data_IF_431629825538
#
_entry.id   IF_431629825538
#
_cell.length_a   1.000
_cell.length_b   1.000
_cell.length_c   1.000
_cell.angle_alpha   90.00
_cell.angle_beta   90.00
_cell.angle_gamma   90.00
#
_symmetry.space_group_name_H-M   'P 1'
#
loop_
_entity.id
_entity.type
_entity.pdbx_description
1 polymer ?
#
# COMPACT_ATOMS: atom_id res chain seq x y z
N UNK A 1 -13.87 -9.84 -2.60
CA UNK A 1 -14.94 -10.54 -3.72
C UNK A 1 -15.49 -11.90 -3.42
N UNK A 2 -16.49 -11.76 -2.77
CA UNK A 2 -16.87 -13.62 -2.21
C UNK A 2 -17.14 -14.31 -3.49
N UNK A 3 -16.49 -14.80 -4.01
CA UNK A 3 -16.82 -15.44 -5.29
C UNK A 3 -17.50 -16.63 -5.12
N UNK A 4 -17.82 -17.24 -4.02
CA UNK A 4 -18.64 -18.32 -3.96
C UNK A 4 -19.91 -18.27 -3.85
N UNK A 5 -20.46 -17.09 -3.65
CA UNK A 5 -21.83 -16.87 -3.71
C UNK A 5 -22.43 -16.18 -4.39
N UNK A 6 -21.25 -15.63 -5.40
CA UNK A 6 -21.42 -14.90 -7.15
C UNK A 6 -22.13 -13.59 -6.54
N UNK A 7 -22.35 -13.07 -5.71
CA UNK A 7 -22.77 -11.84 -5.18
C UNK A 7 -21.79 -10.28 -5.33
N UNK A 8 -22.19 -9.28 -5.40
CA UNK A 8 -21.26 -8.36 -4.49
C UNK A 8 -22.47 -7.21 -3.66
N UNK A 9 -21.47 -7.18 -2.64
CA UNK A 9 -22.36 -6.17 -1.79
C UNK A 9 -21.22 -4.87 -2.05
N UNK A 10 -22.84 -3.71 -1.95
CA UNK A 10 -22.26 -2.01 -1.25
C UNK A 10 -22.70 -1.48 -0.47
N UNK A 11 -21.69 -0.96 0.47
CA UNK A 11 -21.99 -0.60 1.75
C UNK A 11 -21.62 0.86 1.80
N UNK A 12 -22.50 1.30 2.24
CA UNK A 12 -22.62 3.45 2.25
C UNK A 12 -23.20 3.29 3.60
N UNK A 13 -23.45 2.64 4.67
CA UNK A 13 -23.43 2.76 6.02
C UNK A 13 -22.06 3.86 6.59
N UNK A 14 -22.62 4.62 7.12
CA UNK A 14 -22.39 5.35 8.31
C UNK A 14 -21.58 4.70 9.86
N UNK A 15 -20.76 4.76 10.52
CA UNK A 15 -19.98 4.59 11.45
C UNK A 15 -19.12 3.39 11.48
N UNK A 16 -18.74 2.86 10.14
CA UNK A 16 -17.93 1.67 9.89
C UNK A 16 -16.21 2.61 10.09
N UNK A 17 -15.76 1.46 10.82
CA UNK A 17 -14.26 2.00 11.17
C UNK A 17 -13.38 1.68 9.87
N UNK A 18 -12.54 2.55 9.30
CA UNK A 18 -11.78 2.61 8.02
C UNK A 18 -10.34 2.72 8.65
N UNK A 19 -9.44 1.95 8.16
CA UNK A 19 -7.94 2.46 8.20
C UNK A 19 -7.22 2.68 6.39
N UNK A 20 -6.63 3.80 6.53
CA UNK A 20 -6.02 3.89 4.96
C UNK A 20 -4.71 3.39 4.58
N UNK A 21 -4.91 2.13 3.59
CA UNK A 21 -4.06 1.64 3.14
C UNK A 21 -3.14 2.34 1.45
N UNK A 22 -1.98 1.80 1.62
CA UNK A 22 -1.16 2.07 0.29
C UNK A 22 -1.80 1.04 -0.88
N UNK A 23 -2.22 1.17 -2.16
CA UNK A 23 -2.78 0.27 -3.13
C UNK A 23 -1.33 -0.21 -3.96
N UNK A 24 -1.63 -1.73 -4.55
CA UNK A 24 -0.58 -2.29 -5.04
C UNK A 24 -1.07 -2.22 -6.27
N UNK A 25 -0.58 -1.71 -7.34
CA UNK A 25 -0.70 -1.35 -9.14
C UNK A 25 -0.88 -2.90 -9.45
N UNK A 26 -1.94 -3.86 -9.55
CA UNK A 26 -2.31 -4.74 -10.57
C UNK A 26 -2.52 -4.83 -11.81
N UNK A 27 -2.97 -3.65 -12.55
CA UNK A 27 -3.52 -3.44 -13.90
C UNK A 27 -2.19 -4.22 -14.67
N UNK A 28 -2.75 -5.12 -15.69
CA UNK A 28 -1.66 -6.01 -16.25
C UNK A 28 -0.85 -5.41 -17.68
N UNK A 29 -1.37 -3.96 -17.70
CA UNK A 29 -1.06 -2.94 -18.87
C UNK A 29 0.30 -2.26 -18.05
N UNK A 30 0.40 -2.13 -17.04
CA UNK A 30 0.96 -0.93 -15.90
C UNK A 30 2.58 -1.48 -16.02
N UNK A 31 3.49 -0.56 -16.08
CA UNK A 31 4.59 -1.11 -15.98
C UNK A 31 5.19 -1.09 -14.88
N UNK A 32 4.22 -0.69 -14.09
CA UNK A 32 4.62 -0.66 -12.52
C UNK A 32 3.63 -2.04 -11.87
N UNK A 33 3.23 -2.80 -12.40
CA UNK A 33 2.51 -3.91 -12.23
C UNK A 33 2.93 -4.77 -10.75
N UNK A 34 2.54 -4.87 -10.12
CA UNK A 34 3.12 -5.56 -8.86
C UNK A 34 3.53 -4.95 -7.46
N UNK A 35 3.91 -4.11 -8.10
CA UNK A 35 4.47 -2.52 -7.01
C UNK A 35 3.61 -1.41 -6.55
N UNK A 36 4.20 -1.47 -5.29
CA UNK A 36 3.41 0.70 -4.86
C UNK A 36 2.44 1.28 -5.80
N UNK A 37 1.64 1.98 -5.80
CA UNK A 37 0.81 2.93 -6.69
C UNK A 37 1.56 3.75 -5.78
N UNK A 38 2.29 4.68 -4.76
CA UNK A 38 3.07 5.41 -4.48
C UNK A 38 4.47 5.45 -4.89
N UNK A 39 4.77 6.26 -5.78
CA UNK A 39 5.56 7.16 -6.21
C UNK A 39 6.71 8.19 -5.79
N UNK A 40 7.72 7.52 -6.24
CA UNK A 40 8.73 9.37 -5.41
C UNK A 40 7.85 10.90 -6.42
N UNK A 41 7.45 10.34 -7.29
CA UNK A 41 6.49 12.08 -7.74
C UNK A 41 5.67 12.39 -6.58
N UNK A 42 5.02 11.29 -6.18
CA UNK A 42 3.61 12.14 -5.17
C UNK A 42 4.59 12.73 -3.70
N UNK A 43 5.55 11.75 -3.51
CA UNK A 43 6.28 12.14 -2.72
C UNK A 43 6.66 13.65 -2.13
N UNK A 44 7.35 14.12 -3.75
CA UNK A 44 8.09 15.69 -4.08
C UNK A 44 6.86 16.40 -4.15
N UNK A 45 5.52 15.75 -5.04
CA UNK A 45 4.49 16.67 -4.56
C UNK A 45 3.76 17.65 -3.35
N UNK A 46 4.09 16.31 -2.13
CA UNK A 46 3.44 16.36 -1.03
C UNK A 46 5.02 17.32 -0.28
N UNK A 47 5.86 17.26 -0.60
CA UNK A 47 7.08 18.17 -0.30
C UNK A 47 7.43 19.58 -0.68
N UNK A 48 6.92 19.61 -1.95
CA UNK A 48 6.27 20.59 -2.55
C UNK A 48 5.64 21.65 -1.70
N UNK A 49 4.41 20.94 -1.37
CA UNK A 49 3.17 21.80 -0.31
C UNK A 49 3.13 22.50 1.06
N UNK A 50 4.35 21.63 1.38
CA UNK A 50 5.13 23.03 2.88
C UNK A 50 5.66 23.86 2.43
N UNK A 51 6.25 24.71 1.23
CA UNK A 51 6.38 25.64 0.63
C UNK A 51 5.25 26.32 0.24
N UNK A 52 4.36 26.15 0.13
CA UNK A 52 2.60 26.46 -0.02
C UNK A 52 2.19 27.67 0.95
N UNK A 53 2.14 28.98 0.91
CA UNK A 53 1.55 29.61 2.00
C UNK A 53 0.20 29.31 1.91
N UNK A 54 -0.33 29.40 3.00
CA UNK A 54 -2.00 28.70 3.13
C UNK A 54 -2.48 29.58 4.31
N UNK A 55 -1.68 30.53 5.02
CA UNK A 55 -2.51 31.12 5.75
C UNK A 55 -3.39 32.06 5.56
N UNK A 56 -4.50 32.34 6.11
CA UNK A 56 -5.59 32.99 6.11
C UNK A 56 -6.65 32.22 4.68
N UNK A 57 -6.34 31.22 3.81
CA UNK A 57 -7.24 30.76 3.12
C UNK A 57 -8.11 29.64 3.98
N UNK A 58 -9.20 29.47 3.47
CA UNK A 58 -10.18 28.65 3.90
C UNK A 58 -10.00 27.63 3.66
N UNK A 59 -10.28 25.97 4.29
CA UNK A 59 -10.44 24.62 4.13
C UNK A 59 -10.26 24.12 2.71
N UNK A 60 -11.12 24.70 2.60
CA UNK A 60 -11.47 24.44 0.69
C UNK A 60 -10.62 24.84 -0.47
N UNK A 61 -10.05 26.59 0.33
CA UNK A 61 -8.84 26.75 -0.59
C UNK A 61 -7.48 26.23 -0.73
N UNK A 62 -7.66 25.44 0.58
CA UNK A 62 -6.21 24.82 0.68
C UNK A 62 -6.24 23.65 0.09
N UNK A 63 -7.18 23.10 0.33
CA UNK A 63 -7.23 21.27 -0.76
C UNK A 63 -6.81 21.41 -1.55
N UNK A 64 -7.71 22.84 -2.55
CA UNK A 64 -7.28 23.20 -4.17
C UNK A 64 -6.22 23.59 -4.48
N UNK A 65 -5.42 24.43 -3.37
CA UNK A 65 -4.16 24.69 -3.53
C UNK A 65 -3.00 23.71 -3.16
N UNK A 66 -3.20 22.90 -2.77
CA UNK A 66 -2.08 21.59 -1.75
C UNK A 66 -2.54 20.17 -2.37
N UNK A 67 -1.62 19.71 -2.77
CA UNK A 67 -2.04 17.77 -3.89
C UNK A 67 -2.30 17.36 -1.99
N UNK A 68 -1.18 17.18 -0.85
CA UNK A 68 -2.35 16.85 0.40
C UNK A 68 -2.79 15.05 0.78
N UNK A 69 -3.33 15.19 1.32
CA UNK A 69 -3.98 13.91 1.47
C UNK A 69 -5.49 13.33 0.75
N UNK A 70 -5.95 14.72 0.11
CA UNK A 70 -6.59 14.42 -0.66
C UNK A 70 -6.42 14.08 -2.20
N UNK A 71 -5.12 14.53 -2.80
CA UNK A 71 -4.50 14.01 -3.64
C UNK A 71 -4.14 12.71 -3.60
N UNK A 72 -3.59 12.30 -2.69
CA UNK A 72 -3.48 11.03 -2.85
C UNK A 72 -4.40 10.13 -2.58
N UNK A 73 -6.00 10.23 -2.15
CA UNK A 73 -6.70 9.38 -2.98
C UNK A 73 -7.50 9.76 -3.83
N UNK A 74 -7.67 11.11 -4.67
CA UNK A 74 -8.17 11.12 -5.90
C UNK A 74 -6.65 10.71 -6.76
N UNK A 75 -5.49 10.28 -6.85
CA UNK A 75 -4.54 9.61 -7.33
C UNK A 75 -4.42 7.94 -7.26
N UNK A 76 -5.57 7.53 -6.29
CA UNK A 76 -5.70 6.53 -6.22
C UNK A 76 -4.13 5.44 -5.65
N UNK A 77 -3.52 6.59 -4.70
CA UNK A 77 -2.25 5.72 -4.24
C UNK A 77 -2.31 5.49 -2.55
N UNK A 78 -3.89 5.85 -2.13
CA UNK A 78 -4.48 5.32 -1.02
C UNK A 78 -5.84 4.94 -0.97
N UNK A 79 -6.09 4.40 -0.51
CA UNK A 79 -7.54 3.76 -0.23
C UNK A 79 -7.88 2.95 0.96
N UNK A 80 -9.25 3.74 1.74
CA UNK A 80 -10.13 3.25 2.71
C UNK A 80 -10.08 2.02 3.06
N UNK A 81 -10.11 0.91 3.56
CA UNK A 81 -10.34 -0.45 3.56
C UNK A 81 -11.11 -0.52 4.85
N UNK A 82 -12.27 -1.35 5.23
CA UNK A 82 -13.05 -1.42 6.10
C UNK A 82 -12.74 -2.87 6.93
N UNK A 83 -13.15 -3.07 7.73
CA UNK A 83 -12.91 -4.60 8.73
C UNK A 83 -13.32 -5.81 7.73
N UNK A 84 -14.57 -5.25 7.05
CA UNK A 84 -15.04 -6.58 6.16
C UNK A 84 -14.54 -7.02 4.92
N UNK A 85 -13.90 -5.75 4.34
CA UNK A 85 -12.70 -5.85 3.14
C UNK A 85 -11.58 -6.55 2.94
N UNK A 86 -11.13 -6.31 4.85
CA UNK A 86 -10.28 -6.49 5.29
C UNK A 86 -10.01 -8.49 4.97
N UNK A 87 -11.13 -8.51 5.44
CA UNK A 87 -10.77 -10.22 5.82
C UNK A 87 -10.72 -10.86 4.16
N UNK A 88 -11.33 -10.35 3.37
CA UNK A 88 -10.93 -10.90 1.56
C UNK A 88 -10.01 -10.41 0.94
N UNK A 89 -9.16 -9.00 1.24
CA UNK A 89 -8.26 -8.63 1.25
C UNK A 89 -6.54 -9.36 1.05
N UNK A 90 -5.68 -9.08 0.12
CA UNK A 90 -4.42 -9.27 0.33
C UNK A 90 -3.50 -8.25 0.99
N UNK A 91 -2.71 -8.31 2.21
CA UNK A 91 -2.04 -7.18 2.54
C UNK A 91 -0.96 -8.10 2.88
N UNK A 92 0.12 -7.06 2.23
CA UNK A 92 1.74 -6.66 2.80
C UNK A 92 2.00 -5.93 3.30
N UNK A 93 2.89 -6.56 4.43
CA UNK A 93 3.32 -5.72 5.68
C UNK A 93 4.19 -5.12 5.31
N UNK A 94 5.54 -5.25 4.70
CA UNK A 94 5.92 -4.35 4.60
C UNK A 94 6.39 -4.29 2.71
N UNK A 95 7.11 -3.06 2.00
CA UNK A 95 7.75 -3.00 0.60
C UNK A 95 8.43 -3.98 0.49
N UNK A 96 9.33 -4.17 1.40
CA UNK A 96 10.25 -5.35 0.82
C UNK A 96 9.87 -6.90 0.76
N UNK A 97 9.03 -7.04 1.36
CA UNK A 97 7.81 -8.49 1.00
C UNK A 97 7.78 -8.62 -0.14
N UNK A 98 7.57 -7.22 -0.96
CA UNK A 98 6.56 -7.23 -2.46
C UNK A 98 8.00 -8.02 -3.23
N UNK A 99 9.11 -7.06 -2.65
CA UNK A 99 10.60 -7.73 -3.48
C UNK A 99 11.12 -8.67 -3.49
N UNK A 100 10.58 -8.99 -2.68
CA UNK A 100 11.25 -11.10 -1.79
C UNK A 100 10.15 -11.42 -2.73
N UNK A 101 8.99 -11.25 -2.94
CA UNK A 101 7.90 -11.84 -4.28
C UNK A 101 8.32 -11.90 -5.08
N UNK A 102 8.90 -10.74 -5.75
CA UNK A 102 8.85 -10.95 -6.97
C UNK A 102 10.39 -11.57 -7.46
N UNK A 103 11.41 -11.39 -6.50
CA UNK A 103 12.63 -12.25 -6.82
C UNK A 103 12.27 -13.82 -6.74
N UNK A 104 11.53 -14.35 -5.39
CA UNK A 104 11.26 -15.95 -5.26
C UNK A 104 10.36 -16.30 -6.86
N UNK A 105 9.59 -15.44 -7.76
CA UNK A 105 8.92 -15.32 -8.83
C UNK A 105 9.25 -15.38 -9.94
N UNK A 106 10.87 -15.50 -9.53
CA UNK A 106 12.15 -15.14 -10.64
C UNK A 106 13.20 -15.97 -10.66
N UNK A 107 13.33 -17.12 -9.52
CA UNK A 107 13.78 -18.23 -8.98
C UNK A 107 15.04 -17.87 -8.37
N UNK A 108 15.05 -16.75 -7.82
CA UNK A 108 16.05 -15.81 -7.15
C UNK A 108 15.50 -15.92 -5.38
N UNK A 109 16.70 -16.92 -4.94
CA UNK A 109 16.05 -17.42 -3.53
C UNK A 109 16.90 -16.63 -2.95
N UNK A 110 16.88 -15.78 -1.88
CA UNK A 110 18.11 -15.13 -1.08
C UNK A 110 18.13 -16.14 0.40
N UNK A 111 19.33 -16.61 0.03
CA UNK A 111 19.56 -18.15 1.09
C UNK A 111 19.91 -16.94 2.26
N UNK A 112 19.56 -16.74 3.58
CA UNK A 112 19.52 -16.23 4.49
C UNK A 112 21.27 -17.07 5.53
N UNK A 113 22.18 -16.13 5.01
CA UNK A 113 23.35 -16.47 5.81
C UNK A 113 23.37 -16.46 7.15
N UNK A 114 24.06 -17.60 7.51
CA UNK A 114 23.83 -17.86 8.98
C UNK A 114 24.64 -16.88 9.71
N UNK A 115 25.29 -16.22 9.30
CA UNK A 115 25.35 -14.45 9.84
C UNK A 115 24.20 -13.70 10.06
N UNK A 116 23.48 -13.78 9.25
CA UNK A 116 22.28 -12.50 9.23
C UNK A 116 21.45 -12.78 10.17
N UNK A 117 21.13 -14.20 10.30
CA UNK A 117 20.21 -15.17 11.31
C UNK A 117 21.15 -15.31 12.67
N UNK A 118 22.06 -14.68 12.82
CA UNK A 118 22.72 -14.91 14.79
C UNK A 118 22.52 -13.27 15.11
N UNK A 119 22.34 -12.51 13.91
CA UNK A 119 22.43 -11.10 14.42
C UNK A 119 21.22 -10.12 14.27
N UNK A 120 20.07 -11.17 14.11
CA UNK A 120 18.62 -10.63 14.26
C UNK A 120 18.23 -9.71 15.51
N UNK A 121 17.48 -9.33 15.12
CA UNK A 121 17.43 -8.25 16.37
C UNK A 121 15.83 -8.89 16.91
N UNK A 122 15.87 -9.32 18.04
CA UNK A 122 14.59 -10.07 18.94
C UNK A 122 13.48 -9.19 18.33
N UNK A 123 13.20 -7.72 18.26
CA UNK A 123 11.74 -7.15 17.91
C UNK A 123 11.80 -7.15 16.38
N UNK A 124 12.19 -7.83 15.26
CA UNK A 124 12.04 -7.99 14.52
C UNK A 124 11.18 -9.02 14.01
N UNK A 125 10.43 -8.04 13.06
CA UNK A 125 8.89 -9.07 12.19
C UNK A 125 9.87 -10.38 11.82
N UNK A 126 9.58 -12.04 12.28
CA UNK A 126 9.73 -12.84 11.90
C UNK A 126 9.16 -13.27 10.55
N UNK A 127 9.78 -12.79 9.44
CA UNK A 127 9.15 -13.44 7.75
C UNK A 127 9.36 -15.33 7.50
N UNK A 128 8.07 -15.65 7.37
CA UNK A 128 8.19 -16.80 7.09
C UNK A 128 8.44 -17.60 5.78
N UNK A 129 9.18 -18.55 5.38
CA UNK A 129 9.97 -18.65 4.56
C UNK A 129 8.68 -18.86 2.65
N UNK A 130 9.44 -18.27 1.85
CA UNK A 130 8.35 -18.46 0.24
C UNK A 130 7.90 -19.83 0.54
N UNK A 131 6.85 -19.30 -0.31
CA UNK A 131 6.12 -20.42 -0.74
C UNK A 131 6.92 -21.38 -1.72
N UNK A 132 7.19 -22.83 -1.51
CA UNK A 132 7.72 -23.72 -2.61
C UNK A 132 7.06 -23.55 -3.99
N UNK A 133 5.39 -23.47 -4.04
CA UNK A 133 4.93 -23.45 -5.14
C UNK A 133 4.91 -22.82 -6.13
N UNK A 134 5.31 -21.76 -5.91
CA UNK A 134 5.76 -20.15 -6.58
C UNK A 134 6.64 -20.28 -7.87
#
# INVERSE_FOLDING_TARGET
RDVRDREFKIFTDAGRVCRPLFIIDDDPFSPNKGNLALTREHIDKLEADQEIDVSGLSDEERQEKRYGWQGLLHSGVVEYMDAEEEEVAMIVMTPDDLRAHHRARQGIIDEDDEETKRNRDPHERVVPPPNPSV
#
